data_IF_532826984917
#
_entry.id   IF_532826984917
#
_cell.length_a   1.000
_cell.length_b   1.000
_cell.length_c   1.000
_cell.angle_alpha   90.00
_cell.angle_beta   90.00
_cell.angle_gamma   90.00
#
_symmetry.space_group_name_H-M   'P 1'
#
loop_
_entity.id
_entity.type
_entity.pdbx_description
1 polymer ?
#
# COMPACT_ATOMS: atom_id res chain seq x y z
N UNK A 1 -20.33 -13.06 3.88
CA UNK A 1 -19.68 -13.99 2.93
C UNK A 1 -18.26 -13.87 2.90
N UNK A 2 -17.46 -15.54 2.43
CA UNK A 2 -16.34 -15.43 2.66
C UNK A 2 -15.54 -13.98 1.85
N UNK A 3 -15.24 -12.90 2.48
CA UNK A 3 -14.14 -11.54 1.99
C UNK A 3 -13.10 -11.82 0.74
N UNK A 4 -13.20 -11.46 -0.50
CA UNK A 4 -12.06 -11.41 -1.67
C UNK A 4 -11.16 -10.04 -1.37
N UNK A 5 -9.76 -10.18 -0.96
CA UNK A 5 -9.02 -9.65 -1.29
C UNK A 5 -9.12 -8.50 -2.43
N UNK A 6 -8.96 -6.84 -2.65
CA UNK A 6 -8.68 -6.71 -3.32
C UNK A 6 -7.93 -5.07 -3.21
N UNK A 7 -7.32 -4.81 -3.87
CA UNK A 7 -6.10 -3.50 -3.99
C UNK A 7 -6.41 -2.67 -5.06
N UNK A 8 -6.71 -1.71 -5.12
CA UNK A 8 -6.90 -0.29 -6.41
C UNK A 8 -5.83 0.34 -5.42
N UNK A 9 -4.91 0.93 -6.85
CA UNK A 9 -3.89 1.97 -6.96
C UNK A 9 -5.14 3.41 -7.32
N UNK A 10 -5.91 4.03 -5.97
CA UNK A 10 -6.47 5.67 -6.23
C UNK A 10 -5.67 6.13 -6.53
N UNK A 11 -4.25 6.79 -6.30
CA UNK A 11 -3.47 7.93 -6.77
C UNK A 11 -2.12 7.51 -6.06
N UNK A 12 -1.15 8.48 -7.23
CA UNK A 12 0.08 8.44 -7.29
C UNK A 12 0.25 9.70 -7.31
N UNK A 13 1.93 10.20 -6.52
CA UNK A 13 2.37 11.25 -7.32
C UNK A 13 3.02 11.30 -8.66
N UNK A 14 1.75 12.21 -9.86
CA UNK A 14 2.56 12.65 -11.34
C UNK A 14 4.18 12.04 -11.26
N UNK A 15 4.53 11.07 -11.94
CA UNK A 15 5.67 11.23 -12.85
C UNK A 15 6.89 10.59 -11.77
N UNK A 16 6.21 9.72 -11.03
CA UNK A 16 6.84 9.43 -9.75
C UNK A 16 8.76 9.07 -10.23
N UNK A 17 8.98 8.54 -10.90
CA UNK A 17 10.58 8.65 -10.90
C UNK A 17 11.56 9.67 -11.57
N UNK A 18 10.71 10.83 -12.33
CA UNK A 18 11.43 12.34 -12.19
C UNK A 18 11.18 12.71 -11.31
N UNK A 19 10.43 12.98 -10.16
CA UNK A 19 10.58 13.27 -9.08
C UNK A 19 12.05 13.00 -7.49
N UNK A 20 11.63 11.41 -8.10
CA UNK A 20 13.03 10.84 -7.28
C UNK A 20 14.10 11.09 -7.81
N UNK A 21 14.49 11.79 -9.28
CA UNK A 21 16.00 11.64 -10.02
C UNK A 21 16.19 12.86 -10.22
N UNK A 22 15.20 14.53 -9.80
CA UNK A 22 15.46 15.05 -9.62
C UNK A 22 15.46 15.60 -7.87
N UNK A 23 14.70 14.95 -7.28
CA UNK A 23 15.23 15.04 -5.86
C UNK A 23 17.03 14.60 -5.65
N UNK A 24 17.69 13.26 -6.05
CA UNK A 24 18.43 12.89 -5.56
C UNK A 24 19.60 13.96 -6.37
N UNK A 25 19.29 14.36 -8.31
CA UNK A 25 20.27 14.98 -8.51
C UNK A 25 20.46 16.26 -7.86
N UNK A 26 19.61 16.67 -7.17
CA UNK A 26 19.77 18.15 -6.57
C UNK A 26 20.73 18.10 -5.71
N UNK A 27 20.77 17.45 -5.07
CA UNK A 27 21.94 17.13 -3.80
C UNK A 27 23.67 17.16 -4.65
N UNK A 28 23.57 16.90 -5.81
CA UNK A 28 25.21 16.94 -6.52
C UNK A 28 25.15 17.83 -7.95
N UNK A 29 24.04 18.22 -8.57
CA UNK A 29 24.27 19.14 -9.64
C UNK A 29 24.87 20.54 -8.74
N UNK A 30 25.67 20.99 -9.62
CA UNK A 30 26.10 22.95 -9.60
C UNK A 30 24.90 23.58 -10.44
N UNK A 31 23.63 22.92 -11.07
CA UNK A 31 22.93 23.70 -12.41
C UNK A 31 21.76 24.34 -11.56
N UNK A 32 21.18 25.17 -11.82
CA UNK A 32 20.10 25.73 -11.36
C UNK A 32 18.72 24.91 -11.24
N UNK A 33 18.11 25.33 -10.79
CA UNK A 33 16.70 23.80 -10.79
C UNK A 33 15.76 24.09 -12.13
N UNK A 34 15.89 24.85 -12.20
CA UNK A 34 14.82 24.86 -13.73
C UNK A 34 15.93 24.67 -15.45
N UNK A 35 17.25 24.52 -15.44
CA UNK A 35 18.04 23.60 -15.96
C UNK A 35 18.04 21.87 -15.60
N UNK A 36 17.84 21.70 -14.29
CA UNK A 36 17.96 20.25 -14.39
C UNK A 36 16.88 19.37 -14.01
N UNK A 37 15.69 20.34 -13.93
CA UNK A 37 14.46 19.97 -14.81
C UNK A 37 14.23 19.75 -15.95
N UNK A 38 14.49 20.63 -16.76
CA UNK A 38 14.64 19.98 -18.41
C UNK A 38 15.07 19.48 -18.66
N UNK A 39 16.53 18.56 -18.02
CA UNK A 39 17.62 17.83 -18.46
C UNK A 39 17.08 16.09 -18.02
N UNK A 40 16.17 16.88 -17.10
CA UNK A 40 15.37 15.37 -16.60
C UNK A 40 14.13 15.22 -16.59
N UNK A 41 13.27 15.78 -16.96
CA UNK A 41 12.06 15.69 -17.91
C UNK A 41 12.25 15.09 -19.56
N UNK A 42 13.16 15.33 -20.00
CA UNK A 42 13.77 14.87 -21.34
C UNK A 42 14.26 13.50 -21.71
N UNK A 43 14.41 12.54 -20.42
CA UNK A 43 15.37 11.62 -20.43
C UNK A 43 13.92 10.63 -19.77
N UNK A 44 14.01 9.34 -20.08
CA UNK A 44 13.89 8.28 -19.14
C UNK A 44 14.78 7.94 -17.64
N UNK A 45 14.02 8.01 -16.57
CA UNK A 45 15.15 8.12 -15.35
C UNK A 45 15.06 6.69 -14.73
N UNK A 46 14.53 5.52 -15.31
CA UNK A 46 13.73 4.38 -14.56
C UNK A 46 15.33 3.80 -14.69
N UNK A 47 16.69 3.79 -15.26
CA UNK A 47 17.76 3.53 -15.00
C UNK A 47 18.44 3.57 -13.75
N UNK A 48 18.12 5.15 -14.00
CA UNK A 48 18.75 6.34 -13.06
C UNK A 48 18.33 6.03 -11.47
N UNK A 49 16.89 5.57 -11.66
CA UNK A 49 16.21 5.10 -10.05
C UNK A 49 16.67 3.82 -9.62
N UNK A 50 16.40 3.07 -10.57
CA UNK A 50 16.84 1.61 -9.89
C UNK A 50 18.55 1.66 -9.34
N UNK A 51 19.84 2.65 -10.17
CA UNK A 51 20.74 2.41 -10.01
C UNK A 51 20.63 3.04 -8.73
N UNK A 52 19.80 4.15 -7.85
CA UNK A 52 19.41 4.44 -6.68
C UNK A 52 19.49 3.54 -5.63
N UNK A 53 18.46 3.00 -5.95
CA UNK A 53 18.00 1.74 -4.92
C UNK A 53 19.01 1.02 -5.01
N UNK A 54 19.68 0.29 -6.35
CA UNK A 54 20.92 -0.15 -5.73
C UNK A 54 22.07 0.09 -4.85
N UNK A 55 22.23 1.38 -4.90
CA UNK A 55 23.31 1.92 -4.12
C UNK A 55 23.04 2.37 -2.78
N UNK A 56 21.54 2.20 -2.48
CA UNK A 56 20.75 2.44 -0.67
C UNK A 56 20.24 3.50 -0.72
N UNK A 57 20.43 4.38 -1.41
CA UNK A 57 20.37 5.89 -1.45
C UNK A 57 18.79 6.30 -1.68
N UNK A 58 18.25 5.91 -0.32
CA UNK A 58 16.46 5.65 -0.56
C UNK A 58 16.08 6.86 0.23
N UNK A 59 16.75 8.39 0.72
CA UNK A 59 15.85 9.19 0.91
C UNK A 59 15.73 10.21 -0.60
N UNK A 60 16.24 9.93 -1.58
CA UNK A 60 14.87 10.40 -2.74
C UNK A 60 13.50 9.44 -3.18
N UNK A 61 13.99 8.46 -3.05
CA UNK A 61 12.68 7.28 -3.01
C UNK A 61 11.81 7.86 -2.23
N UNK A 62 11.60 8.28 -1.41
CA UNK A 62 10.73 9.17 -0.05
C UNK A 62 9.95 10.10 -0.92
N UNK A 63 9.94 10.60 -2.03
CA UNK A 63 9.42 11.88 -2.27
C UNK A 63 8.39 11.71 -3.55
N UNK A 64 8.49 10.08 -3.68
CA UNK A 64 7.18 9.39 -4.70
C UNK A 64 6.39 8.88 -3.48
N UNK A 65 4.68 9.41 -3.47
CA UNK A 65 3.60 8.87 -2.90
C UNK A 65 2.69 7.57 -3.43
N UNK A 66 2.16 6.98 -3.23
CA UNK A 66 1.18 5.89 -4.11
C UNK A 66 -0.23 5.71 -2.38
N UNK A 67 -1.14 5.75 -2.66
CA UNK A 67 -2.87 5.62 -2.09
C UNK A 67 -2.93 4.80 -2.71
N UNK A 68 -3.52 3.55 -1.92
CA UNK A 68 -4.04 2.53 -2.14
C UNK A 68 -5.60 2.85 -1.27
N UNK A 69 -6.46 1.91 -2.28
CA UNK A 69 -8.20 1.53 -1.22
C UNK A 69 -7.32 -0.50 -1.17
N UNK A 70 -7.78 -0.74 -0.02
CA UNK A 70 -7.81 -2.20 0.09
C UNK A 70 -9.01 -2.78 0.93
N UNK A 71 -9.75 -3.60 0.50
CA UNK A 71 -11.02 -4.12 0.79
C UNK A 71 -10.41 -5.95 0.88
N UNK A 72 -11.06 -6.07 1.69
CA UNK A 72 -11.45 -7.53 2.13
C UNK A 72 -10.25 -8.04 2.64
N UNK A 73 -9.70 -7.44 3.54
CA UNK A 73 -8.37 -8.09 4.57
C UNK A 73 -8.87 -8.00 5.92
N UNK A 74 -8.07 -8.84 7.09
CA UNK A 74 -9.24 -8.78 8.10
C UNK A 74 -8.90 -8.03 9.11
N UNK A 75 -9.39 -7.66 10.38
CA UNK A 75 -9.16 -7.14 11.45
C UNK A 75 -7.87 -7.11 11.83
N UNK A 76 -7.34 -8.15 11.72
CA UNK A 76 -6.45 -8.55 12.62
C UNK A 76 -5.46 -7.89 11.63
N UNK A 77 -5.03 -8.72 10.21
CA UNK A 77 -4.25 -7.75 8.96
C UNK A 77 -3.99 -6.41 9.49
N UNK A 78 -5.25 -5.75 9.50
CA UNK A 78 -5.31 -4.20 9.46
C UNK A 78 -4.59 -3.49 10.06
N UNK A 79 -5.12 -4.44 11.84
CA UNK A 79 -4.25 -4.14 12.89
C UNK A 79 -2.31 -4.33 12.96
N UNK A 80 -2.03 -5.22 12.22
CA UNK A 80 -0.51 -5.34 12.11
C UNK A 80 0.06 -4.16 10.92
N UNK A 81 -0.65 -4.05 9.69
CA UNK A 81 -0.73 -2.71 8.67
C UNK A 81 -0.58 -1.56 9.47
N UNK A 82 -0.93 -1.15 10.30
CA UNK A 82 -0.72 -0.16 11.16
C UNK A 82 -0.27 0.24 11.92
N UNK A 83 1.27 -0.66 11.58
CA UNK A 83 2.55 -0.57 12.62
C UNK A 83 3.56 -0.01 11.93
N UNK A 84 3.56 0.04 10.62
CA UNK A 84 4.35 0.73 9.69
C UNK A 84 3.67 2.43 9.96
N UNK A 85 4.16 2.78 10.74
CA UNK A 85 4.29 4.46 10.95
C UNK A 85 4.41 5.38 10.37
N UNK A 86 5.36 5.15 9.02
CA UNK A 86 6.34 5.52 8.26
C UNK A 86 4.35 5.59 6.64
N UNK A 87 3.52 5.86 7.12
CA UNK A 87 2.33 5.60 6.22
C UNK A 87 1.32 6.79 7.07
N UNK A 88 0.02 6.65 5.87
CA UNK A 88 -0.99 7.35 6.49
C UNK A 88 -2.46 6.94 5.94
N UNK A 89 -3.00 6.43 7.27
CA UNK A 89 -4.09 5.29 7.46
C UNK A 89 -5.50 6.27 7.64
N UNK A 90 -6.34 5.73 6.70
CA UNK A 90 -8.04 6.25 6.76
C UNK A 90 -8.68 4.57 6.89
N UNK A 91 -9.52 4.20 8.09
CA UNK A 91 -10.13 2.76 8.30
C UNK A 91 -11.14 2.70 8.09
N UNK A 92 -12.10 2.15 7.89
CA UNK A 92 -13.89 1.95 8.25
C UNK A 92 -13.79 2.11 9.73
N UNK A 93 -14.43 2.77 10.34
CA UNK A 93 -14.98 2.52 11.48
C UNK A 93 -16.20 1.59 11.87
N UNK A 94 -16.34 0.61 12.32
CA UNK A 94 -16.86 0.02 13.25
C UNK A 94 -17.98 1.30 14.45
N UNK A 95 -17.32 2.18 14.24
CA UNK A 95 -18.35 3.50 15.64
C UNK A 95 -19.06 3.69 14.82
N UNK A 96 -19.12 3.76 13.32
CA UNK A 96 -19.97 4.53 12.29
C UNK A 96 -20.48 3.95 11.39
N UNK A 97 -19.94 2.25 10.97
CA UNK A 97 -20.76 1.82 9.96
C UNK A 97 -21.08 0.51 10.70
N UNK A 98 -22.24 0.31 10.48
CA UNK A 98 -23.31 -0.89 11.40
C UNK A 98 -22.43 -2.33 10.75
N UNK A 99 -22.33 -2.94 11.56
CA UNK A 99 -22.36 -4.25 10.67
C UNK A 99 -23.79 -5.40 11.38
N UNK A 100 -24.69 -4.71 11.55
CA UNK A 100 -26.02 -5.39 12.13
C UNK A 100 -26.67 -5.87 10.80
N UNK A 101 -26.44 -6.07 9.76
CA UNK A 101 -27.00 -6.22 8.89
C UNK A 101 -26.01 -8.11 8.34
N UNK A 102 -25.14 -8.20 9.06
CA UNK A 102 -23.88 -9.40 8.90
C UNK A 102 -22.74 -8.42 8.19
N UNK A 103 -22.12 -9.03 8.56
CA UNK A 103 -20.55 -8.76 7.78
C UNK A 103 -19.78 -9.67 7.10
N UNK A 104 -18.75 -9.63 5.96
CA UNK A 104 -18.14 -10.21 5.44
C UNK A 104 -16.61 -10.54 6.07
N UNK A 105 -16.37 -12.00 6.32
CA UNK A 105 -15.22 -12.53 6.86
C UNK A 105 -13.93 -13.39 6.55
N UNK A 106 -13.15 -13.28 6.65
CA UNK A 106 -11.89 -14.32 5.55
C UNK A 106 -11.66 -15.51 6.57
N UNK A 107 -11.54 -16.58 5.63
CA UNK A 107 -11.31 -17.94 6.45
C UNK A 107 -9.79 -18.06 6.38
N UNK A 108 -8.86 -18.14 7.25
CA UNK A 108 -7.09 -18.65 7.14
C UNK A 108 -7.27 -19.68 6.41
N UNK A 109 -6.38 -19.58 4.89
CA UNK A 109 -6.08 -21.05 4.55
C UNK A 109 -5.75 -22.42 4.99
N UNK A 110 -5.01 -22.15 6.30
CA UNK A 110 -4.83 -23.28 7.16
C UNK A 110 -6.32 -24.10 8.00
N UNK A 111 -7.14 -23.14 8.27
CA UNK A 111 -8.24 -23.20 8.35
C UNK A 111 -9.45 -24.24 7.34
N UNK A 112 -9.21 -23.44 5.63
CA UNK A 112 -9.99 -23.70 4.78
C UNK A 112 -9.45 -24.97 4.47
N UNK A 113 -8.50 -25.44 4.83
CA UNK A 113 -8.00 -26.43 3.87
C UNK A 113 -7.86 -27.73 4.75
N UNK A 114 -8.31 -27.76 6.14
CA UNK A 114 -8.92 -28.46 7.26
C UNK A 114 -10.41 -28.69 7.15
N UNK A 115 -10.96 -29.72 7.17
CA UNK A 115 -12.66 -29.74 6.83
C UNK A 115 -13.37 -29.19 7.74
N UNK A 116 -12.32 -30.18 9.31
CA UNK A 116 -13.52 -30.15 10.17
C UNK A 116 -13.11 -28.88 11.02
N UNK A 117 -12.38 -27.77 11.20
CA UNK A 117 -11.59 -26.53 11.64
C UNK A 117 -13.20 -25.61 10.37
N UNK A 118 -12.78 -26.04 9.47
CA UNK A 118 -14.05 -24.88 8.55
C UNK A 118 -15.01 -25.00 8.82
N UNK A 119 -15.44 -26.82 9.02
CA UNK A 119 -16.96 -26.38 9.47
C UNK A 119 -16.91 -25.84 10.84
N UNK A 120 -16.31 -26.72 11.71
CA UNK A 120 -16.27 -25.44 12.89
C UNK A 120 -16.44 -24.00 13.15
N UNK A 121 -15.41 -23.81 12.39
CA UNK A 121 -15.23 -22.48 11.70
C UNK A 121 -16.48 -21.42 11.28
N UNK A 122 -17.15 -22.24 10.21
CA UNK A 122 -18.02 -21.79 9.21
C UNK A 122 -19.34 -21.75 10.53
N UNK A 123 -19.70 -22.62 11.19
CA UNK A 123 -20.55 -22.88 12.18
C UNK A 123 -20.34 -21.36 13.11
N UNK A 124 -19.60 -21.09 13.92
CA UNK A 124 -19.15 -20.31 14.53
C UNK A 124 -19.43 -18.72 13.88
N UNK A 125 -18.74 -18.75 12.86
CA UNK A 125 -19.41 -17.59 12.27
C UNK A 125 -20.76 -17.08 11.93
N UNK A 126 -21.28 -17.88 11.70
CA UNK A 126 -22.98 -18.47 11.13
C UNK A 126 -23.77 -17.67 12.76
N UNK A 127 -23.13 -18.12 14.07
CA UNK A 127 -23.64 -17.58 15.31
C UNK A 127 -23.17 -16.16 15.45
N UNK A 128 -21.71 -15.65 15.55
CA UNK A 128 -21.55 -14.61 15.69
C UNK A 128 -21.78 -13.19 14.60
N UNK A 129 -22.57 -13.74 13.30
CA UNK A 129 -23.34 -12.57 12.61
C UNK A 129 -24.31 -12.05 13.90
#
# INVERSE_FOLDING_TARGET
MEAKLKVILLRQTPDPEEIVALAAKLCYSPSDVESLKEKTEAKDQQAFVERLVKMGHMSPIEHAAFTFGIEGISRVCSHQLVRHRVASYSQQSQRYVSEETGYDYLIPPAVKEDKELKEYYDQFMSEAQ
#
